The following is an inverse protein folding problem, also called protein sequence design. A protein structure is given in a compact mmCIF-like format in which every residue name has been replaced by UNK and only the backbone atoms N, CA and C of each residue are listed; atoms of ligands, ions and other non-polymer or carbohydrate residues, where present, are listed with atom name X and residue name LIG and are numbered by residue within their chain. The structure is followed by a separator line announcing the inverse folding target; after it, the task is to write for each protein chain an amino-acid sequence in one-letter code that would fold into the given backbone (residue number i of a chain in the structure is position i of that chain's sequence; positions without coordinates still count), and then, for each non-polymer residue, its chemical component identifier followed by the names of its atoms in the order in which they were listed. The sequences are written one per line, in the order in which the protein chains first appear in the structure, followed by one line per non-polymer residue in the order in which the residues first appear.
data_IF_078548707412
#
_entry.id   IF_078548707412
#
_cell.length_a   1.000
_cell.length_b   1.000
_cell.length_c   1.000
_cell.angle_alpha   90.00
_cell.angle_beta   90.00
_cell.angle_gamma   90.00
#
_symmetry.space_group_name_H-M   'P 1'
#
loop_
_entity.id
_entity.type
_entity.pdbx_description
1 polymer ?
#
# COMPACT_ATOMS: atom_id res chain seq x y z
N UNK A 1 -11.62 -17.61 8.06
CA UNK A 1 -13.01 -17.30 7.59
C UNK A 1 -12.78 -15.63 6.67
N UNK A 2 -13.04 -15.26 5.94
CA UNK A 2 -13.31 -13.54 5.77
C UNK A 2 -14.09 -12.98 5.97
N UNK A 3 -14.36 -11.87 6.69
CA UNK A 3 -15.64 -11.11 7.23
C UNK A 3 -15.99 -10.36 6.15
N UNK A 4 -17.36 -10.32 5.86
CA UNK A 4 -17.38 -9.45 4.49
C UNK A 4 -16.64 -8.25 4.69
N UNK A 5 -16.74 -7.79 2.76
CA UNK A 5 -15.90 -6.75 2.56
C UNK A 5 -16.12 -5.99 3.51
N UNK A 6 -18.09 -5.29 3.41
CA UNK A 6 -18.24 -4.67 4.15
C UNK A 6 -18.13 -4.26 5.62
N UNK A 7 -18.06 -5.24 6.39
CA UNK A 7 -17.62 -4.90 7.85
C UNK A 7 -16.30 -4.92 7.90
N UNK A 8 -14.92 -5.57 7.29
CA UNK A 8 -13.91 -5.52 6.84
C UNK A 8 -13.61 -3.58 6.78
N UNK A 9 -14.19 -2.85 5.83
CA UNK A 9 -14.50 -1.90 5.85
C UNK A 9 -14.30 -0.93 6.77
N UNK A 10 -16.12 -0.99 7.45
CA UNK A 10 -15.96 -0.68 8.71
C UNK A 10 -14.87 -0.38 9.65
N UNK A 11 -13.71 -1.45 9.83
CA UNK A 11 -12.80 -0.68 10.57
C UNK A 11 -12.02 0.34 10.51
N UNK A 12 -12.03 1.44 9.24
CA UNK A 12 -11.55 2.20 9.36
C UNK A 12 -12.42 3.51 9.44
N UNK A 13 -13.53 3.19 10.30
CA UNK A 13 -14.87 4.32 10.81
C UNK A 13 -13.88 5.43 11.82
N UNK A 14 -14.25 6.82 11.91
CA UNK A 14 -13.53 7.58 12.55
C UNK A 14 -12.62 8.63 11.73
N UNK A 15 -12.63 9.49 12.79
CA UNK A 15 -11.97 11.14 12.25
C UNK A 15 -10.13 10.59 12.20
N UNK A 16 -9.59 11.01 11.02
CA UNK A 16 -8.00 10.88 11.04
C UNK A 16 -7.61 12.03 10.19
N UNK A 17 -6.99 12.24 11.01
CA UNK A 17 -6.05 13.46 10.62
C UNK A 17 -4.22 13.21 10.20
N UNK A 18 -4.35 14.47 8.98
CA UNK A 18 -2.45 13.40 8.40
C UNK A 18 -2.26 14.51 7.37
N UNK A 19 -1.71 13.71 6.35
CA UNK A 19 -1.21 14.48 5.23
C UNK A 19 -1.34 14.09 4.31
N UNK A 20 -0.92 14.28 3.15
CA UNK A 20 -1.04 13.73 1.23
C UNK A 20 0.17 14.44 1.25
N UNK A 21 1.16 13.52 1.34
CA UNK A 21 2.81 13.94 0.67
C UNK A 21 3.09 13.65 -0.88
N UNK A 22 3.14 14.14 -1.38
CA UNK A 22 3.57 13.93 -2.91
C UNK A 22 5.10 13.14 -2.64
N UNK A 23 5.46 12.04 -3.49
CA UNK A 23 6.95 11.48 -3.48
C UNK A 23 7.52 11.26 -4.84
N UNK A 24 9.09 11.73 -4.96
CA UNK A 24 9.52 11.66 -6.21
C UNK A 24 9.69 10.50 -6.54
N UNK A 25 10.18 10.32 -7.98
CA UNK A 25 10.74 9.04 -8.12
C UNK A 25 12.11 8.41 -7.49
N UNK A 26 12.36 9.50 -6.88
CA UNK A 26 13.98 9.38 -6.14
C UNK A 26 13.50 9.38 -4.50
N UNK A 27 12.36 9.04 -4.06
CA UNK A 27 11.87 8.47 -3.21
C UNK A 27 11.77 10.31 -2.02
N UNK A 28 11.85 11.27 -2.87
CA UNK A 28 11.82 12.62 -2.10
C UNK A 28 10.64 13.16 -1.50
N UNK A 29 10.06 13.69 -0.53
CA UNK A 29 9.35 13.97 0.01
C UNK A 29 8.90 15.76 -1.07
N UNK A 30 8.13 15.85 -1.50
CA UNK A 30 7.90 17.34 -2.27
C UNK A 30 7.00 18.35 -2.08
N UNK A 31 5.82 17.73 -1.87
CA UNK A 31 4.77 18.85 -1.37
C UNK A 31 3.59 17.67 -0.03
N UNK A 32 3.43 18.18 0.96
CA UNK A 32 2.35 17.65 1.69
C UNK A 32 0.99 18.54 2.35
N UNK A 33 0.29 17.91 1.67
CA UNK A 33 -0.83 19.06 1.99
C UNK A 33 -1.69 17.94 3.50
N UNK A 34 -2.12 18.86 4.37
CA UNK A 34 -2.70 18.48 5.20
C UNK A 34 -4.16 18.08 5.27
N UNK A 35 -4.48 17.41 5.72
CA UNK A 35 -5.78 16.55 5.53
C UNK A 35 -6.67 16.13 6.88
N UNK A 36 -7.91 16.32 6.58
CA UNK A 36 -8.90 15.53 7.72
C UNK A 36 -9.42 14.92 6.87
N UNK A 37 -9.91 13.19 7.50
CA UNK A 37 -10.81 12.29 6.61
C UNK A 37 -11.98 11.91 7.69
N UNK A 38 -13.36 12.58 7.85
CA UNK A 38 -14.14 11.61 8.13
C UNK A 38 -14.59 10.31 7.89
N UNK A 39 -15.16 8.66 8.65
CA UNK A 39 -15.65 7.75 8.18
C UNK A 39 -16.90 8.05 9.13
N UNK A 40 -17.96 8.24 8.63
CA UNK A 40 -19.08 8.02 9.84
C UNK A 40 -20.62 6.93 9.35
N UNK A 41 -20.23 5.71 10.14
CA UNK A 41 -21.45 5.02 9.85
C UNK A 41 -23.40 5.77 10.52
N UNK A 42 -23.63 5.70 9.74
CA UNK A 42 -24.99 6.10 10.08
C UNK A 42 -26.35 4.42 9.50
N UNK A 43 -27.82 4.81 9.86
CA UNK A 43 -28.28 3.31 10.12
C UNK A 43 -28.16 2.30 10.34
N UNK A 44 -27.10 2.02 11.78
CA UNK A 44 -26.50 0.96 12.14
C UNK A 44 -25.48 0.38 11.11
N UNK A 45 -24.65 1.33 10.53
CA UNK A 45 -23.27 1.09 9.72
C UNK A 45 -24.19 0.63 8.07
N UNK A 46 -24.57 0.38 7.89
CA UNK A 46 -25.50 0.00 6.15
C UNK A 46 -25.39 1.36 5.85
N UNK A 47 -25.11 2.58 5.80
CA UNK A 47 -24.16 4.04 5.52
C UNK A 47 -23.07 4.32 6.10
N UNK A 48 -22.23 4.61 5.20
CA UNK A 48 -21.52 5.21 5.88
C UNK A 48 -20.79 6.38 4.89
N UNK A 49 -20.92 7.49 5.38
CA UNK A 49 -20.47 9.45 5.09
C UNK A 49 -18.83 9.04 4.55
N UNK A 50 -17.91 9.29 3.79
CA UNK A 50 -16.94 9.38 3.64
C UNK A 50 -16.61 10.87 3.62
N UNK A 51 -15.85 12.62 4.24
CA UNK A 51 -15.95 13.42 4.12
C UNK A 51 -14.27 13.73 3.99
N UNK A 52 -13.84 14.19 3.40
CA UNK A 52 -12.59 14.45 3.26
C UNK A 52 -11.99 15.99 2.90
N UNK A 53 -11.45 16.74 3.77
CA UNK A 53 -10.93 18.08 4.02
C UNK A 53 -9.55 17.98 3.59
N UNK A 54 -9.28 18.99 2.79
CA UNK A 54 -7.24 19.28 2.49
C UNK A 54 -7.65 20.85 2.86
N UNK A 55 -6.44 21.17 3.71
CA UNK A 55 -5.76 22.20 4.08
C UNK A 55 -4.60 23.18 3.35
N UNK A 56 -4.43 24.53 3.46
CA UNK A 56 -3.46 24.65 3.03
C UNK A 56 -2.32 24.70 3.97
N UNK A 57 -1.65 26.03 4.03
CA UNK A 57 -0.03 26.15 5.04
C UNK A 57 -0.70 26.59 6.35
N UNK A 58 -1.72 27.03 6.43
CA UNK A 58 -2.29 27.26 7.83
C UNK A 58 -3.16 26.42 8.74
N UNK A 59 -2.85 25.09 8.04
CA UNK A 59 -3.53 23.59 8.90
C UNK A 59 -4.78 23.82 8.81
N UNK A 60 -4.77 22.69 10.05
CA UNK A 60 -6.83 22.76 10.80
C UNK A 60 -7.22 24.09 10.74
N UNK A 61 -6.17 25.36 11.86
CA UNK A 61 -6.83 26.57 12.20
C UNK A 61 -7.63 27.39 10.79
N UNK A 62 -7.61 27.06 9.80
CA UNK A 62 -7.91 27.67 8.23
C UNK A 62 -8.97 26.95 7.91
N UNK A 63 -9.52 27.44 7.05
CA UNK A 63 -10.45 26.54 5.94
C UNK A 63 -10.49 26.00 5.14
N UNK A 64 -10.58 24.69 4.93
CA UNK A 64 -10.26 23.71 4.10
C UNK A 64 -10.13 23.86 2.78
N UNK A 65 -9.36 24.06 1.73
CA UNK A 65 -9.04 24.66 0.25
C UNK A 65 -9.93 23.18 -0.48
N UNK A 66 -10.30 22.43 -0.15
CA UNK A 66 -11.32 21.49 -0.73
C UNK A 66 -12.37 20.78 0.46
N UNK A 67 -13.30 20.76 0.21
CA UNK A 67 -14.14 19.31 1.12
C UNK A 67 -15.00 18.93 0.24
N UNK A 68 -14.84 17.88 0.38
CA UNK A 68 -15.32 16.25 -0.95
C UNK A 68 -16.16 15.44 0.45
N UNK A 69 -17.50 15.53 0.25
CA UNK A 69 -18.58 14.59 0.67
C UNK A 69 -18.25 13.32 -0.19
N UNK A 70 -19.09 12.02 -0.02
CA UNK A 70 -19.69 10.83 -0.72
C UNK A 70 -20.51 10.00 0.82
N UNK A 71 -20.91 9.06 0.37
CA UNK A 71 -21.70 8.60 0.79
C UNK A 71 -21.57 7.08 0.13
N UNK A 72 -21.54 5.57 1.30
CA UNK A 72 -21.59 4.34 0.16
C UNK A 72 -22.66 3.57 1.20
N UNK A 73 -23.05 3.23 0.78
CA UNK A 73 -24.09 2.18 0.90
C UNK A 73 -23.73 0.37 0.49
N UNK A 74 -22.30 0.44 -0.74
CA UNK A 74 -22.08 -0.84 -1.15
C UNK A 74 -20.72 -0.48 -1.58
N UNK A 75 -19.60 -1.51 -1.64
CA UNK A 75 -18.44 -1.51 -2.46
C UNK A 75 -18.48 -1.85 -4.06
N UNK A 76 -17.85 -1.05 -4.94
CA UNK A 76 -17.22 -1.45 -5.86
C UNK A 76 -16.38 -2.50 -6.24
N UNK A 77 -16.69 -3.79 -6.60
CA UNK A 77 -15.65 -4.84 -7.38
C UNK A 77 -14.29 -4.72 -7.39
N UNK A 78 -13.72 -3.42 -7.38
CA UNK A 78 -12.27 -3.24 -7.52
C UNK A 78 -11.63 -2.70 -6.42
N UNK A 79 -12.76 -2.68 -5.03
CA UNK A 79 -12.18 -2.52 -3.87
C UNK A 79 -12.37 -3.38 -2.81
N UNK A 80 -11.16 -3.89 -2.45
CA UNK A 80 -11.24 -4.95 -1.10
C UNK A 80 -10.53 -4.28 0.01
N UNK A 81 -11.44 -4.81 1.41
CA UNK A 81 -10.89 -4.69 2.14
C UNK A 81 -10.55 -6.08 3.41
N UNK A 82 -9.50 -6.05 3.92
CA UNK A 82 -9.29 -7.40 4.40
C UNK A 82 -9.50 -7.18 6.21
N UNK A 83 -9.08 -7.79 7.22
CA UNK A 83 -9.90 -8.70 8.21
C UNK A 83 -8.96 -7.28 9.16
N UNK A 84 -7.71 -6.96 8.50
CA UNK A 84 -6.96 -6.06 9.54
C UNK A 84 -8.04 -4.39 9.21
N UNK A 85 -8.80 -4.58 8.24
CA UNK A 85 -9.30 -3.22 7.85
C UNK A 85 -8.00 -2.31 6.76
N UNK A 86 -7.39 -3.27 6.72
CA UNK A 86 -6.49 -3.13 4.86
C UNK A 86 -7.15 -3.18 3.83
N UNK A 87 -6.63 -2.63 2.92
CA UNK A 87 -7.49 -2.62 1.79
C UNK A 87 -6.62 -2.62 0.44
N UNK A 88 -7.36 -2.59 -0.56
CA UNK A 88 -6.74 -2.45 -2.06
C UNK A 88 -7.58 -1.98 -2.97
N UNK A 89 -7.47 -1.19 -3.52
CA UNK A 89 -8.20 -0.30 -4.90
C UNK A 89 -7.59 -0.50 -6.25
N UNK A 90 -7.95 -0.34 -7.46
CA UNK A 90 -7.38 0.01 -8.16
C UNK A 90 -7.96 0.39 -9.72
N UNK A 91 -7.84 0.63 -10.79
CA UNK A 91 -7.79 0.34 -12.13
C UNK A 91 -8.34 -1.25 -12.26
N UNK A 92 -9.45 -1.53 -12.86
CA UNK A 92 -9.75 -2.90 -13.33
C UNK A 92 -9.01 -3.97 -14.34
N UNK A 93 -8.32 -2.69 -15.61
CA UNK A 93 -7.02 -3.15 -16.40
C UNK A 93 -6.52 -1.58 -16.86
N UNK A 94 -5.38 -2.40 -17.26
CA UNK A 94 -4.77 -1.37 -18.04
C UNK A 94 -5.36 -1.54 -19.31
N UNK A 95 -5.31 -0.69 -20.02
CA UNK A 95 -5.92 -0.55 -20.98
C UNK A 95 -4.89 0.72 -21.76
N UNK A 96 -5.03 0.80 -23.22
CA UNK A 96 -3.85 1.73 -23.92
C UNK A 96 -4.31 3.21 -23.85
N UNK A 97 -3.39 4.01 -23.94
CA UNK A 97 -4.13 5.04 -23.84
C UNK A 97 -4.61 5.85 -22.67
N UNK A 98 -4.51 4.93 -21.53
CA UNK A 98 -5.41 5.53 -20.29
C UNK A 98 -4.66 5.46 -19.46
N UNK A 99 -4.46 6.55 -18.28
CA UNK A 99 -4.48 6.59 -16.73
C UNK A 99 -4.53 5.24 -16.27
N UNK A 100 -3.79 4.55 -15.52
CA UNK A 100 -4.12 3.37 -14.48
C UNK A 100 -3.42 4.38 -13.45
N UNK A 101 -4.23 3.51 -12.26
CA UNK A 101 -4.02 4.25 -10.93
C UNK A 101 -3.89 2.72 -10.08
N UNK A 102 -3.75 2.67 -8.49
CA UNK A 102 -3.78 1.82 -7.59
C UNK A 102 -3.79 2.64 -6.46
N UNK A 103 -4.72 2.69 -5.18
CA UNK A 103 -4.58 2.95 -3.73
C UNK A 103 -4.33 1.35 -3.26
N UNK A 104 -3.54 1.78 -1.73
CA UNK A 104 -3.63 0.67 -0.64
C UNK A 104 -3.48 1.38 0.11
N UNK A 105 -4.45 0.71 1.67
CA UNK A 105 -4.14 1.20 2.61
C UNK A 105 -4.04 0.12 3.94
N UNK A 106 -3.38 0.60 4.67
CA UNK A 106 -3.53 -0.25 6.27
C UNK A 106 -3.58 0.28 7.30
N UNK A 107 -4.55 -0.32 8.22
CA UNK A 107 -5.06 0.48 9.97
C UNK A 107 -4.36 -0.65 10.40
N UNK A 108 -3.55 0.03 11.92
CA UNK A 108 -2.79 -0.39 13.01
C UNK A 108 -3.13 0.54 14.04
N UNK A 109 -4.30 -0.30 14.73
CA UNK A 109 -4.58 0.64 16.13
C UNK A 109 -5.24 2.38 15.55
N UNK A 110 -4.16 3.17 16.13
CA UNK A 110 -4.41 4.54 15.97
C UNK A 110 -3.62 5.31 15.27
N UNK A 111 -3.12 4.56 13.71
CA UNK A 111 -2.42 4.86 12.81
C UNK A 111 -3.45 4.05 11.56
N UNK A 112 -3.05 5.03 10.25
CA UNK A 112 -3.66 4.50 9.25
C UNK A 112 -2.27 5.29 7.47
N UNK A 113 -2.08 4.12 7.04
CA UNK A 113 -0.95 4.44 5.78
C UNK A 113 -1.47 4.33 4.79
N UNK A 114 -1.70 5.11 3.76
CA UNK A 114 -2.43 4.99 2.40
C UNK A 114 -1.55 5.36 1.56
N UNK A 115 -1.13 4.65 0.14
CA UNK A 115 -0.38 5.08 -0.87
C UNK A 115 -1.14 5.00 -2.33
N UNK A 116 -0.71 6.29 -2.69
CA UNK A 116 -1.57 6.05 -3.76
C UNK A 116 -0.80 6.12 -5.38
N UNK A 117 -0.75 4.89 -6.37
CA UNK A 117 0.07 4.97 -7.83
C UNK A 117 -0.43 5.46 -8.36
N UNK A 118 -0.09 6.40 -9.19
CA UNK A 118 -0.70 6.50 -10.80
C UNK A 118 0.13 6.61 -11.89
N UNK A 119 0.19 5.94 -12.77
CA UNK A 119 0.80 5.86 -14.32
C UNK A 119 -0.13 7.00 -15.25
N UNK A 120 0.78 7.45 -16.13
CA UNK A 120 0.55 7.88 -17.32
C UNK A 120 -0.26 7.04 -18.45
N UNK A 121 -1.24 7.48 -19.28
CA UNK A 121 -1.02 7.08 -20.56
C UNK A 121 -0.42 5.80 -21.15
N UNK A 122 0.93 6.61 -20.94
CA UNK A 122 2.09 5.98 -21.90
C UNK A 122 2.77 4.47 -21.04
N UNK A 123 2.00 4.49 -19.68
CA UNK A 123 2.23 3.49 -18.40
C UNK A 123 3.25 3.75 -17.70
N UNK A 124 4.09 5.04 -17.89
CA UNK A 124 5.11 5.43 -16.74
C UNK A 124 4.71 6.11 -15.61
N UNK A 125 5.19 5.35 -14.35
CA UNK A 125 4.82 5.58 -13.14
C UNK A 125 4.70 7.38 -13.26
N UNK A 126 3.97 8.49 -12.51
CA UNK A 126 3.86 10.03 -12.73
C UNK A 126 4.09 10.08 -11.59
N UNK A 127 3.17 9.24 -10.53
CA UNK A 127 2.94 10.01 -9.07
C UNK A 127 3.11 8.68 -7.72
N UNK A 128 3.70 9.09 -7.06
CA UNK A 128 3.33 8.31 -5.67
C UNK A 128 3.25 9.46 -4.54
N UNK A 129 2.04 9.07 -4.07
CA UNK A 129 1.21 9.98 -3.26
C UNK A 129 1.46 8.87 -2.08
N UNK A 130 1.89 9.39 -0.41
CA UNK A 130 1.90 8.54 0.54
C UNK A 130 1.01 9.46 1.62
N UNK A 131 0.58 9.07 1.88
CA UNK A 131 -0.93 9.66 3.51
C UNK A 131 -0.94 9.13 4.37
N UNK A 132 -0.38 10.02 5.53
CA UNK A 132 -0.17 9.05 6.93
C UNK A 132 -1.01 9.90 7.99
N UNK A 133 -1.90 9.32 8.22
CA UNK A 133 -2.82 9.54 9.15
C UNK A 133 -3.16 8.88 10.53
N UNK A 134 -3.58 9.69 11.45
CA UNK A 134 -4.13 9.34 12.60
C UNK A 134 -5.39 9.38 13.46
N UNK A 135 -5.99 8.75 14.24
CA UNK A 135 -6.33 8.97 14.90
C UNK A 135 -7.19 10.13 15.70
N UNK A 136 -8.09 10.64 15.45
CA UNK A 136 -8.14 11.99 15.72
C UNK A 136 -7.90 11.70 17.71
N UNK A 137 -7.85 12.78 18.73
CA UNK A 137 -7.47 12.65 19.75
C UNK A 137 -6.94 11.57 20.53
N UNK A 138 -6.03 11.09 19.95
CA UNK A 138 -4.90 10.05 20.27
C UNK A 138 -3.46 10.54 20.09
N UNK A 139 -2.61 9.98 20.40
CA UNK A 139 -0.91 10.18 20.89
C UNK A 139 -0.27 10.12 20.37
N UNK A 140 -1.02 9.05 18.75
CA UNK A 140 -0.44 7.94 18.00
C UNK A 140 0.77 9.21 17.05
N UNK A 141 1.88 9.15 16.42
CA UNK A 141 3.08 9.19 16.35
C UNK A 141 3.25 8.47 14.88
N UNK A 142 3.95 9.34 13.97
CA UNK A 142 4.83 8.81 13.02
C UNK A 142 6.12 8.32 13.47
N UNK A 143 6.21 7.28 13.00
CA UNK A 143 7.74 6.31 13.08
C UNK A 143 8.99 6.96 12.49
N UNK A 144 9.86 6.50 12.21
CA UNK A 144 11.36 7.24 11.42
C UNK A 144 11.00 6.23 10.69
N UNK A 145 11.55 7.30 9.11
CA UNK A 145 11.77 6.25 8.00
C UNK A 145 12.25 5.21 8.38
N UNK A 146 11.65 3.99 7.05
CA UNK A 146 12.10 3.20 6.99
C UNK A 146 13.55 3.35 6.15
N UNK A 147 14.55 2.16 6.82
CA UNK A 147 15.62 2.06 6.76
C UNK A 147 16.30 0.27 6.58
N UNK A 148 17.11 0.38 5.55
CA UNK A 148 17.53 -1.29 4.97
C UNK A 148 17.99 -2.59 6.02
N UNK A 149 18.50 -1.73 7.17
CA UNK A 149 18.77 -2.13 8.66
C UNK A 149 17.36 -2.62 8.58
N UNK A 150 16.68 -2.16 9.45
CA UNK A 150 15.15 -2.74 9.45
C UNK A 150 14.48 -3.88 8.60
N UNK A 151 15.04 -4.04 7.53
CA UNK A 151 14.24 -5.17 6.76
C UNK A 151 15.18 -6.57 6.81
N UNK A 152 16.60 -6.69 7.37
CA UNK A 152 17.48 -7.26 7.13
C UNK A 152 17.04 -8.31 8.70
N UNK A 153 17.59 -9.43 7.91
CA UNK A 153 16.82 -10.87 8.86
C UNK A 153 15.64 -11.62 8.37
N UNK A 154 15.37 -12.44 8.98
CA UNK A 154 14.23 -13.53 8.54
C UNK A 154 12.45 -13.44 9.02
N UNK A 155 11.67 -13.31 8.18
CA UNK A 155 10.29 -12.71 8.42
C UNK A 155 9.54 -13.77 8.10
N UNK A 156 8.35 -14.61 9.29
CA UNK A 156 7.52 -15.51 9.04
C UNK A 156 5.80 -14.90 9.00
N UNK A 157 5.39 -15.14 8.02
CA UNK A 157 4.03 -14.48 7.48
C UNK A 157 3.06 -15.35 7.04
N UNK A 158 1.82 -15.03 7.10
CA UNK A 158 0.96 -15.35 6.13
C UNK A 158 0.10 -14.55 5.64
N UNK A 159 0.06 -15.15 3.41
CA UNK A 159 -0.21 -14.03 2.75
C UNK A 159 -2.04 -14.81 2.62
N UNK A 160 -2.80 -13.47 2.42
CA UNK A 160 -3.83 -13.76 2.16
C UNK A 160 -4.64 -13.10 1.19
N UNK A 161 -5.38 -14.08 -0.04
CA UNK A 161 -5.42 -13.75 -1.57
C UNK A 161 -6.88 -13.39 -1.85
N UNK A 162 -7.34 -12.72 -2.39
CA UNK A 162 -8.34 -12.47 -2.76
C UNK A 162 -8.66 -12.24 -4.70
N UNK A 163 -9.26 -13.53 -4.97
CA UNK A 163 -9.01 -13.23 -6.73
C UNK A 163 -10.56 -12.46 -7.05
N UNK A 164 -10.25 -11.97 -8.30
CA UNK A 164 -11.02 -10.84 -9.06
C UNK A 164 -12.34 -11.68 -9.63
N UNK A 165 -12.38 -12.87 -9.95
CA UNK A 165 -13.07 -13.63 -10.42
C UNK A 165 -14.20 -14.71 -9.32
N UNK A 166 -13.81 -13.95 -8.49
CA UNK A 166 -14.92 -14.94 -7.12
C UNK A 166 -14.42 -16.01 -6.52
N UNK A 167 -13.34 -16.65 -7.42
CA UNK A 167 -12.64 -17.78 -6.77
C UNK A 167 -12.50 -17.61 -5.35
N UNK A 168 -12.67 -18.99 -4.19
CA UNK A 168 -12.59 -18.86 -3.21
C UNK A 168 -11.22 -18.35 -2.45
N UNK A 169 -11.25 -17.35 -1.78
CA UNK A 169 -9.89 -16.94 -1.33
C UNK A 169 -9.12 -17.81 -0.81
N UNK A 170 -8.06 -17.68 -0.88
CA UNK A 170 -6.71 -18.42 -0.31
C UNK A 170 -5.76 -17.46 0.36
N UNK A 171 -5.20 -19.28 1.73
CA UNK A 171 -4.07 -18.67 2.56
C UNK A 171 -2.72 -18.94 2.27
N UNK A 172 -1.55 -18.63 2.80
CA UNK A 172 -0.23 -19.67 1.97
C UNK A 172 0.67 -18.74 3.19
N UNK A 173 1.02 -19.40 4.02
CA UNK A 173 2.14 -19.05 4.58
C UNK A 173 3.93 -18.54 3.65
N UNK A 174 4.02 -17.73 4.28
CA UNK A 174 5.11 -17.19 3.56
C UNK A 174 6.43 -17.32 4.82
N UNK A 175 7.73 -16.84 3.90
CA UNK A 175 9.19 -16.83 4.87
C UNK A 175 9.72 -16.02 4.32
N UNK A 176 10.67 -14.87 4.41
CA UNK A 176 11.25 -14.43 3.42
C UNK A 176 12.55 -13.87 4.48
N UNK A 177 13.73 -14.07 3.85
CA UNK A 177 15.08 -13.46 4.29
C UNK A 177 15.59 -12.52 3.70
N UNK A 178 15.94 -11.91 4.30
CA UNK A 178 17.00 -10.57 3.77
C UNK A 178 18.12 -10.49 4.31
N UNK A 179 19.19 -10.26 3.19
CA UNK A 179 20.54 -10.51 4.18
C UNK A 179 21.51 -9.47 3.05
N UNK A 180 22.29 -8.89 3.97
CA UNK A 180 23.04 -7.98 3.01
C UNK A 180 24.56 -8.74 2.64
N UNK A 181 24.82 -8.68 1.65
CA UNK A 181 26.09 -8.92 1.09
C UNK A 181 27.09 -8.31 0.65
N UNK A 182 27.44 -7.50 0.75
CA UNK A 182 28.57 -6.72 0.93
C UNK A 182 28.08 -5.64 -0.41
N UNK A 183 28.99 -4.99 -0.75
CA UNK A 183 29.19 -3.91 -1.82
C UNK A 183 28.06 -2.93 -2.42
N UNK A 184 27.46 -2.65 -0.98
CA UNK A 184 25.71 -2.08 -1.09
C UNK A 184 25.13 -3.06 -1.87
N UNK A 185 24.93 -3.95 -2.13
CA UNK A 185 24.05 -4.90 -2.15
C UNK A 185 23.61 -6.04 -1.04
N UNK A 186 22.14 -6.40 -1.19
CA UNK A 186 20.94 -6.92 -0.56
C UNK A 186 20.71 -8.19 -1.33
N UNK A 187 20.53 -9.51 -0.44
CA UNK A 187 19.86 -10.62 -1.09
C UNK A 187 18.55 -10.97 -0.50
N UNK A 188 17.35 -11.04 -1.65
CA UNK A 188 15.94 -11.73 -0.76
C UNK A 188 15.71 -12.77 -1.25
N UNK A 189 15.47 -13.91 -0.09
CA UNK A 189 14.91 -14.98 -0.77
C UNK A 189 13.53 -15.24 0.06
N UNK A 190 12.35 -15.33 -0.63
CA UNK A 190 10.71 -15.18 -0.39
C UNK A 190 10.99 -16.86 -1.07
N UNK A 191 9.86 -17.56 -0.03
CA UNK A 191 9.67 -18.75 -0.15
C UNK A 191 7.83 -18.07 0.41
N UNK A 192 6.91 -19.20 -1.20
CA UNK A 192 5.30 -18.59 -0.65
C UNK A 192 4.91 -20.58 -1.03
N UNK A 193 3.95 -21.22 -0.79
CA UNK A 193 3.64 -22.55 -0.77
C UNK A 193 5.05 -23.30 -1.37
N UNK A 194 4.88 -24.05 -2.49
CA UNK A 194 6.33 -24.41 -3.20
C UNK A 194 7.02 -23.76 -3.66
N UNK A 195 6.98 -22.56 -4.08
CA UNK A 195 7.44 -21.43 -4.33
C UNK A 195 8.69 -21.10 -3.99
N UNK A 196 10.16 -20.54 -4.03
CA UNK A 196 11.38 -19.99 -3.47
C UNK A 196 11.54 -19.14 -4.60
N UNK A 197 11.84 -17.21 -4.63
CA UNK A 197 12.02 -16.89 -5.35
C UNK A 197 13.41 -15.91 -4.52
N UNK A 198 14.59 -15.96 -5.38
CA UNK A 198 15.62 -15.40 -5.16
C UNK A 198 15.85 -14.18 -5.79
N UNK A 199 16.22 -12.67 -5.28
CA UNK A 199 16.59 -11.71 -5.87
C UNK A 199 17.84 -10.95 -5.25
N UNK A 200 18.59 -10.44 -6.20
CA UNK A 200 19.53 -8.93 -5.16
C UNK A 200 19.31 -8.06 -5.60
N UNK A 201 19.26 -6.82 -5.00
CA UNK A 201 18.90 -5.36 -5.21
C UNK A 201 20.61 -4.79 -4.49
N UNK A 202 20.59 -3.95 -5.16
CA UNK A 202 21.82 -2.50 -5.33
C UNK A 202 21.25 -1.56 -4.48
N UNK A 203 21.84 -1.35 -3.43
CA UNK A 203 21.24 -0.12 -2.80
C UNK A 203 21.45 1.06 -3.04
N UNK A 204 21.32 2.55 -3.36
CA UNK A 204 21.47 3.45 -3.23
C UNK A 204 20.46 4.72 -2.32
N UNK A 205 21.21 4.85 -1.45
CA UNK A 205 20.12 5.59 0.08
C UNK A 205 19.30 5.00 0.28
N UNK A 206 18.25 5.46 0.28
CA UNK A 206 17.06 4.60 0.63
C UNK A 206 16.35 4.15 -0.98
N UNK A 207 16.65 4.22 -1.27
CA UNK A 207 16.10 3.27 -2.77
C UNK A 207 16.95 1.70 -2.85
N UNK A 208 16.04 0.51 -3.13
CA UNK A 208 16.70 -0.62 -3.45
C UNK A 208 16.63 -0.69 -5.03
N UNK A 209 17.07 -1.50 -6.05
CA UNK A 209 17.37 -1.40 -7.63
C UNK A 209 17.02 -2.79 -7.21
N UNK A 210 15.88 -3.74 -8.32
CA UNK A 210 15.85 -4.98 -8.50
C UNK A 210 15.85 -4.79 -9.83
N UNK A 211 17.32 -5.67 -10.33
CA UNK A 211 17.91 -5.33 -12.00
C UNK A 211 17.33 -7.16 -12.51
N UNK A 212 18.02 -7.89 -11.67
CA UNK A 212 17.23 -9.37 -11.85
C UNK A 212 16.39 -10.00 -12.33
N UNK A 213 15.28 -9.52 -12.68
CA UNK A 213 13.97 -9.87 -13.11
C UNK A 213 13.36 -9.55 -14.99
N UNK A 214 12.19 -9.69 -15.43
CA UNK A 214 12.18 -9.20 -16.42
C UNK A 214 11.48 -7.87 -16.37
N UNK A 215 11.47 -7.34 -15.21
CA UNK A 215 10.69 -6.15 -15.14
C UNK A 215 11.75 -5.41 -14.33
N UNK A 216 12.70 -3.99 -14.07
CA UNK A 216 13.45 -3.63 -13.15
C UNK A 216 12.30 -2.90 -12.15
N UNK A 217 12.87 -3.39 -11.38
CA UNK A 217 11.95 -2.51 -9.90
C UNK A 217 12.64 -1.94 -8.93
N UNK A 218 12.05 -0.89 -8.54
CA UNK A 218 12.62 0.22 -7.35
C UNK A 218 11.60 -0.40 -6.24
N UNK A 219 12.26 -0.79 -4.72
CA UNK A 219 11.30 -0.33 -3.66
C UNK A 219 12.03 1.30 -3.07
N UNK A 220 11.05 2.25 -2.54
CA UNK A 220 11.68 3.32 -2.29
C UNK A 220 11.21 2.96 -0.58
N UNK A 221 12.00 3.26 0.32
CA UNK A 221 12.33 3.73 1.41
C UNK A 221 11.68 4.96 2.06
N UNK A 222 10.69 4.86 2.61
CA UNK A 222 9.89 6.07 2.79
C UNK A 222 9.47 6.35 4.92
N UNK A 223 9.05 7.70 4.81
CA UNK A 223 8.37 8.07 5.94
C UNK A 223 7.85 6.97 7.06
N UNK A 224 7.75 7.02 7.87
CA UNK A 224 6.59 5.75 8.84
C UNK A 224 6.84 4.41 8.35
N UNK A 225 7.79 4.05 8.70
CA UNK A 225 8.36 2.91 8.21
C UNK A 225 7.63 2.01 6.71
N UNK A 226 7.18 2.75 5.67
CA UNK A 226 6.53 2.65 4.30
C UNK A 226 7.57 2.14 3.50
N UNK A 227 7.06 1.55 2.52
CA UNK A 227 7.68 1.69 1.05
C UNK A 227 6.64 1.15 0.06
N UNK A 228 7.14 1.74 -0.94
CA UNK A 228 6.94 1.21 -2.67
C UNK A 228 7.55 0.70 -3.28
N UNK A 229 7.31 -0.84 -3.60
CA UNK A 229 7.30 -1.90 -4.71
C UNK A 229 6.86 -1.75 -5.99
N UNK A 230 6.79 -1.11 -6.91
CA UNK A 230 6.43 -0.39 -7.96
C UNK A 230 7.17 -0.75 -9.31
N UNK A 231 6.53 -1.01 -10.61
CA UNK A 231 7.41 -0.82 -11.84
C UNK A 231 7.21 0.72 -11.91
N UNK A 232 7.95 0.75 -13.04
CA UNK A 232 8.88 2.15 -13.62
C UNK A 232 8.07 2.67 -14.64
N UNK A 233 7.75 1.29 -15.58
CA UNK A 233 6.93 1.14 -16.39
C UNK A 233 5.88 -0.07 -16.57
N UNK A 234 4.87 0.05 -17.03
CA UNK A 234 3.98 -0.82 -17.29
C UNK A 234 3.69 -0.99 -18.82
N UNK A 235 3.49 -2.39 -19.12
CA UNK A 235 3.82 -2.70 -20.41
C UNK A 235 2.34 -3.49 -21.10
N UNK A 236 2.03 -3.23 -22.27
CA UNK A 236 0.76 -4.00 -22.43
C UNK A 236 1.27 -5.74 -22.36
N UNK A 237 0.54 -6.40 -22.78
CA UNK A 237 1.42 -7.86 -22.26
C UNK A 237 1.75 -8.77 -21.92
N UNK A 238 2.23 -7.68 -20.89
CA UNK A 238 2.99 -8.48 -19.49
C UNK A 238 2.03 -8.18 -18.28
N UNK A 239 2.39 -9.49 -17.44
CA UNK A 239 2.06 -9.81 -16.23
C UNK A 239 2.78 -8.46 -14.98
N UNK A 240 1.73 -7.92 -14.29
CA UNK A 240 2.71 -7.33 -13.76
C UNK A 240 2.28 -6.68 -12.05
N UNK A 241 2.77 -6.18 -11.05
CA UNK A 241 2.03 -6.15 -9.82
C UNK A 241 2.53 -4.42 -9.32
N UNK A 242 1.30 -4.09 -8.34
CA UNK A 242 2.01 -2.86 -7.46
C UNK A 242 1.77 -3.61 -6.03
N UNK A 243 2.95 -3.36 -5.43
CA UNK A 243 3.31 -3.25 -3.97
C UNK A 243 3.39 -2.22 -3.27
N UNK A 244 2.87 -1.92 -1.90
CA UNK A 244 3.37 -1.17 -0.76
C UNK A 244 3.46 -1.77 0.69
N UNK A 245 4.62 -1.77 1.43
CA UNK A 245 4.49 -2.46 2.23
C UNK A 245 4.65 -1.18 3.86
N UNK A 246 4.47 -1.41 4.90
CA UNK A 246 4.65 -0.76 6.25
C UNK A 246 5.34 -1.42 7.46
N UNK A 247 5.91 -1.50 7.77
CA UNK A 247 6.80 -1.35 8.84
C UNK A 247 5.95 -0.89 10.23
N UNK A 248 5.27 -1.97 10.67
CA UNK A 248 3.84 -1.58 11.63
C UNK A 248 4.95 -0.97 12.79
N UNK A 249 5.61 -1.86 13.72
CA UNK A 249 6.85 -1.82 14.69
C UNK A 249 7.92 -2.98 14.32
N UNK A 250 8.48 -2.40 14.67
CA UNK A 250 10.36 -3.49 14.66
C UNK A 250 10.08 -5.01 14.69
N UNK A 251 8.69 -5.63 15.06
CA UNK A 251 8.30 -6.49 14.74
C UNK A 251 7.42 -7.43 13.76
N UNK A 252 6.97 -6.24 13.39
CA UNK A 252 5.28 -6.71 12.42
C UNK A 252 5.69 -5.78 11.14
N UNK A 253 5.93 -6.43 10.13
CA UNK A 253 5.58 -5.89 8.26
C UNK A 253 4.61 -6.13 7.95
N UNK A 254 3.76 -5.69 7.08
CA UNK A 254 2.59 -5.74 6.58
C UNK A 254 2.73 -5.43 5.25
N UNK A 255 2.39 -6.02 3.97
CA UNK A 255 2.51 -5.79 2.50
C UNK A 255 0.93 -5.85 1.52
N UNK A 256 0.82 -5.27 0.74
CA UNK A 256 -0.47 -5.49 0.06
C UNK A 256 0.02 -5.44 -1.62
N UNK A 257 -0.61 -6.33 -2.49
CA UNK A 257 0.33 -6.78 -3.85
C UNK A 257 -1.27 -6.55 -4.62
N UNK A 258 -1.54 -6.20 -5.47
CA UNK A 258 -2.29 -6.17 -6.38
C UNK A 258 -1.51 -6.63 -7.97
N UNK A 259 -1.72 -7.51 -8.20
CA UNK A 259 -1.74 -7.86 -9.33
C UNK A 259 -2.75 -8.19 -10.34
N UNK A 260 -2.07 -7.97 -11.47
CA UNK A 260 -2.27 -7.97 -13.01
C UNK A 260 -2.13 -8.94 -13.89
N UNK A 261 -2.45 -9.73 -15.02
CA UNK A 261 -2.17 -10.45 -15.74
C UNK A 261 -1.81 -9.75 -17.36
N UNK A 262 -0.92 -10.85 -18.13
CA UNK A 262 -0.94 -10.26 -19.71
C UNK A 262 -1.50 -9.07 -20.50
N UNK A 263 -3.03 -9.50 -19.82
CA UNK A 263 -4.62 -8.73 -20.53
C UNK A 263 -4.00 -7.45 -19.88
N UNK A 264 -3.59 -7.06 -19.05
CA UNK A 264 -3.70 -6.07 -18.13
C UNK A 264 -4.90 -5.90 -17.15
N UNK A 265 -5.82 -7.47 -16.81
CA UNK A 265 -6.64 -7.43 -16.05
C UNK A 265 -6.28 -7.43 -14.71
N UNK A 266 -7.35 -7.10 -13.67
CA UNK A 266 -6.17 -7.30 -12.28
C UNK A 266 -7.27 -8.96 -11.66
N UNK A 267 -5.94 -10.01 -11.32
CA UNK A 267 -6.44 -11.26 -10.98
C UNK A 267 -6.50 -11.31 -9.92
N UNK A 268 -5.79 -10.35 -8.96
CA UNK A 268 -5.83 -10.62 -7.25
C UNK A 268 -5.54 -9.33 -6.58
N UNK A 269 -6.04 -9.83 -5.20
CA UNK A 269 -5.14 -8.68 -4.34
C UNK A 269 -4.96 -9.24 -3.24
N UNK A 270 -3.98 -9.24 -2.59
CA UNK A 270 -3.19 -9.92 -1.09
C UNK A 270 -3.04 -9.24 -0.53
N UNK A 271 -3.10 -9.45 0.69
CA UNK A 271 -2.64 -8.54 2.20
C UNK A 271 -1.65 -9.48 2.87
N UNK A 272 -0.42 -9.64 3.15
CA UNK A 272 0.71 -10.18 3.86
C UNK A 272 0.87 -9.37 5.22
N UNK A 273 0.43 -10.56 6.15
CA UNK A 273 1.27 -9.82 7.82
C UNK A 273 2.21 -11.09 8.04
N UNK A 274 3.38 -10.40 7.82
CA UNK A 274 4.91 -10.97 8.64
C UNK A 274 5.59 -10.59 9.70
N UNK A 275 6.33 -11.27 10.68
CA UNK A 275 6.54 -11.38 12.09
C UNK A 275 8.26 -12.04 12.08
N UNK A 276 9.04 -10.77 12.91
CA UNK A 276 10.24 -11.04 12.23
C UNK A 276 10.34 -12.14 13.35
N UNK A 277 11.84 -13.29 13.01
CA UNK A 277 11.64 -14.08 13.71
C UNK A 277 13.37 -14.13 13.97
N UNK A 278 13.41 -14.21 15.28
CA UNK A 278 14.91 -14.73 15.76
C UNK A 278 15.16 -13.17 16.55
#
# INVERSE_FOLDING_TARGET
MMGNNWENFLKNLGEWQGSFTQISLQGELLDSIPSILNLEGFENNELVRFRLRRFGEGGYSQPPLSDYSQEYRFLGKQVIFFDTGAFSKGSLQLAPFSEFGAESGFVAENRRLRFVQLYDPQGSLSSIILIREFRANTDARERPPLTVKQLLGQWEGIAYTVYADWQPSETCATHIEVKDIGDDRLKQELSFGDRTLTSTARIEGDILHFEDGPISRKILLLPDGASSNTPLQLKLRQSFFVEVGWLVDDNERQRLIRSYNEKGEWISSTHVIEHRVG
#
